data_IF_845145845585
#
_entry.id   IF_845145845585
#
_cell.length_a   1.000
_cell.length_b   1.000
_cell.length_c   1.000
_cell.angle_alpha   90.00
_cell.angle_beta   90.00
_cell.angle_gamma   90.00
#
_symmetry.space_group_name_H-M   'P 1'
#
loop_
_entity.id
_entity.type
_entity.pdbx_description
1 polymer ?
#
# COMPACT_ATOMS: atom_id res chain seq x y z
N UNK A 1 -13.45 20.58 -11.25
CA UNK A 1 -14.35 19.88 -12.36
C UNK A 1 -12.90 19.30 -13.03
N UNK A 2 -12.41 17.96 -12.17
CA UNK A 2 -11.09 17.60 -12.93
C UNK A 2 -12.18 16.30 -13.59
N UNK A 3 -12.71 16.43 -15.19
CA UNK A 3 -13.00 15.47 -16.23
C UNK A 3 -12.81 14.23 -15.88
N UNK A 4 -13.66 13.06 -15.49
CA UNK A 4 -13.51 11.63 -16.11
C UNK A 4 -12.74 10.89 -16.80
N UNK A 5 -12.42 11.84 -18.36
CA UNK A 5 -11.33 11.56 -19.12
C UNK A 5 -9.78 12.06 -18.56
N UNK A 6 -9.71 12.31 -17.62
CA UNK A 6 -8.53 13.03 -17.31
C UNK A 6 -7.30 11.59 -16.24
N UNK A 7 -7.79 10.63 -15.50
CA UNK A 7 -7.70 10.00 -15.19
C UNK A 7 -7.28 8.52 -16.23
N UNK A 8 -8.12 8.55 -16.82
CA UNK A 8 -7.89 7.34 -18.10
C UNK A 8 -6.88 7.79 -19.15
N UNK A 9 -6.95 8.61 -19.20
CA UNK A 9 -5.49 9.73 -20.61
C UNK A 9 -4.09 9.29 -19.37
N UNK A 10 -4.13 9.61 -18.45
CA UNK A 10 -3.09 9.88 -17.34
C UNK A 10 -2.30 8.26 -17.37
N UNK A 11 -3.11 7.47 -17.14
CA UNK A 11 -3.04 5.38 -17.01
C UNK A 11 -2.63 5.19 -18.57
N UNK A 12 -3.26 5.81 -19.21
CA UNK A 12 -3.21 5.19 -20.86
C UNK A 12 -1.86 6.00 -21.42
N UNK A 13 -1.20 7.61 -20.50
CA UNK A 13 -0.04 7.89 -21.45
C UNK A 13 0.99 7.04 -21.02
N UNK A 14 0.78 6.53 -19.30
CA UNK A 14 1.70 5.98 -18.63
C UNK A 14 2.35 4.54 -19.16
N UNK A 15 0.95 3.94 -19.65
CA UNK A 15 1.06 2.64 -20.71
C UNK A 15 2.31 2.63 -21.76
N UNK A 16 1.84 3.76 -22.60
CA UNK A 16 2.04 4.30 -23.97
C UNK A 16 4.21 4.93 -23.98
N UNK A 17 4.29 5.32 -22.51
CA UNK A 17 5.53 5.62 -22.27
C UNK A 17 6.38 4.47 -22.33
N UNK A 18 5.88 3.76 -22.37
CA UNK A 18 7.28 2.05 -21.90
C UNK A 18 7.69 1.90 -23.53
N UNK A 19 7.35 1.70 -24.79
CA UNK A 19 8.16 2.01 -25.96
C UNK A 19 8.95 2.91 -26.02
N UNK A 20 9.30 3.77 -25.74
CA UNK A 20 10.36 4.97 -26.11
C UNK A 20 11.63 4.99 -25.15
N UNK A 21 11.47 4.27 -24.30
CA UNK A 21 12.86 3.92 -23.03
C UNK A 21 12.93 2.56 -23.65
N UNK A 22 12.48 1.62 -23.92
CA UNK A 22 13.03 -0.03 -24.42
C UNK A 22 13.91 -0.09 -25.85
N UNK A 23 14.50 1.23 -26.32
CA UNK A 23 15.33 1.38 -27.89
C UNK A 23 16.80 2.34 -27.24
N UNK A 24 17.27 1.51 -26.44
CA UNK A 24 19.01 1.58 -26.32
C UNK A 24 19.38 0.57 -25.85
N UNK A 25 19.58 -0.46 -26.48
CA UNK A 25 20.80 -1.49 -26.00
C UNK A 25 21.77 -1.02 -25.54
N UNK A 26 21.91 -0.64 -24.56
CA UNK A 26 23.53 -0.14 -23.83
C UNK A 26 23.44 -1.87 -23.02
N UNK A 27 24.52 -2.89 -23.59
CA UNK A 27 25.14 -3.89 -23.50
C UNK A 27 25.53 -3.33 -21.62
N UNK A 28 24.62 -3.72 -20.77
CA UNK A 28 24.80 -3.00 -19.52
C UNK A 28 24.67 -4.39 -18.52
N UNK A 29 25.86 -4.46 -18.33
CA UNK A 29 26.08 -6.06 -17.73
C UNK A 29 25.68 -5.76 -16.57
N UNK A 30 24.27 -6.87 -16.25
CA UNK A 30 24.34 -6.93 -14.72
C UNK A 30 23.35 -6.37 -14.17
N UNK A 31 22.38 -5.44 -14.69
CA UNK A 31 21.31 -4.95 -14.37
C UNK A 31 19.94 -5.30 -14.62
N UNK A 32 18.65 -5.66 -13.79
CA UNK A 32 17.34 -6.70 -14.56
C UNK A 32 16.98 -5.37 -13.62
N UNK A 33 15.57 -5.29 -14.45
CA UNK A 33 14.28 -4.30 -14.17
C UNK A 33 13.43 -4.92 -14.41
N UNK A 34 12.26 -4.77 -13.06
CA UNK A 34 10.77 -5.57 -13.41
C UNK A 34 9.84 -4.26 -13.67
N UNK A 35 8.82 -4.58 -14.15
CA UNK A 35 7.44 -3.21 -13.78
C UNK A 35 6.07 -4.63 -13.61
N UNK A 36 5.78 -3.69 -12.47
CA UNK A 36 4.32 -4.07 -12.61
C UNK A 36 3.38 -3.22 -12.56
N UNK A 37 2.19 -3.17 -12.49
CA UNK A 37 0.73 -2.65 -13.01
C UNK A 37 -0.34 -3.42 -12.03
N UNK A 38 -0.73 -3.04 -11.21
CA UNK A 38 -2.03 -3.80 -10.25
C UNK A 38 -3.28 -3.09 -10.47
N UNK A 39 -4.40 -3.43 -11.17
CA UNK A 39 -5.46 -2.47 -11.02
C UNK A 39 -6.65 -3.70 -10.78
N UNK A 40 -7.73 -2.91 -9.54
CA UNK A 40 -8.57 -3.46 -8.97
C UNK A 40 -9.98 -2.65 -9.20
N UNK A 41 -10.97 -3.12 -9.72
CA UNK A 41 -12.23 -2.33 -9.54
C UNK A 41 -13.59 -3.46 -9.44
N UNK A 42 -14.69 -2.06 -8.78
CA UNK A 42 -15.35 -2.68 -7.79
C UNK A 42 -16.67 -1.88 -8.64
N UNK A 43 -17.96 -2.38 -8.78
CA UNK A 43 -18.95 -1.52 -9.29
C UNK A 43 -20.49 -2.23 -9.11
N UNK A 44 -20.95 -1.42 -7.73
CA UNK A 44 -22.28 -1.71 -7.57
C UNK A 44 -23.40 -0.65 -7.78
N UNK A 45 -24.48 -1.16 -8.61
CA UNK A 45 -25.23 -0.16 -8.96
C UNK A 45 -27.27 -1.09 -8.91
N UNK A 46 -27.65 0.08 -8.54
CA UNK A 46 -29.60 -0.63 -8.20
C UNK A 46 -29.97 0.57 -7.11
N UNK A 47 -29.99 -0.06 -6.13
CA UNK A 47 -30.52 0.26 -4.67
C UNK A 47 -29.23 1.39 -4.58
N UNK A 48 -28.41 1.08 -4.32
CA UNK A 48 -26.87 2.06 -4.05
C UNK A 48 -25.90 1.76 -5.04
N UNK A 49 -25.61 3.01 -5.46
CA UNK A 49 -24.39 3.46 -6.25
C UNK A 49 -23.28 3.01 -5.46
N UNK A 50 -22.23 2.53 -5.64
CA UNK A 50 -20.91 2.39 -5.37
C UNK A 50 -19.82 2.28 -6.24
N UNK A 51 -18.70 2.87 -6.12
CA UNK A 51 -17.74 2.87 -7.29
C UNK A 51 -16.26 2.51 -6.07
N UNK A 52 -15.58 1.94 -6.16
CA UNK A 52 -14.44 1.09 -5.99
C UNK A 52 -13.17 1.08 -7.11
N UNK A 53 -12.39 1.75 -7.06
CA UNK A 53 -11.33 2.08 -7.84
C UNK A 53 -9.66 1.65 -7.06
N UNK A 54 -8.64 1.25 -7.41
CA UNK A 54 -7.19 0.98 -6.99
C UNK A 54 -6.77 0.62 -8.06
N UNK A 55 -5.07 1.42 -7.87
CA UNK A 55 -4.33 1.29 -9.30
C UNK A 55 -2.93 1.11 -8.08
N UNK A 56 -1.86 0.60 -8.67
CA UNK A 56 -0.63 0.48 -8.42
C UNK A 56 0.41 0.45 -9.39
N UNK A 57 1.67 1.05 -8.95
CA UNK A 57 2.67 0.71 -10.08
C UNK A 57 3.96 0.58 -9.46
N UNK A 58 4.80 -0.60 -9.88
CA UNK A 58 5.57 -1.13 -8.89
C UNK A 58 6.97 -0.86 -9.83
N UNK A 59 8.25 -0.58 -9.87
CA UNK A 59 9.06 -0.60 -10.90
C UNK A 59 10.37 -1.18 -9.97
N UNK A 60 11.29 -2.39 -9.96
CA UNK A 60 12.54 -2.62 -9.49
C UNK A 60 13.36 -2.45 -10.23
N UNK A 61 15.08 -2.40 -9.66
CA UNK A 61 16.04 -2.60 -10.54
C UNK A 61 17.53 -3.33 -9.41
N UNK A 62 17.51 -4.52 -10.24
CA UNK A 62 18.75 -5.39 -9.26
C UNK A 62 19.85 -5.77 -9.85
N UNK A 63 20.72 -5.43 -9.57
CA UNK A 63 22.07 -6.01 -10.31
C UNK A 63 23.18 -4.95 -9.58
N UNK A 64 24.24 -4.55 -9.61
CA UNK A 64 25.28 -4.22 -9.85
C UNK A 64 25.39 -2.78 -10.14
N UNK A 65 25.40 -1.55 -9.15
CA UNK A 65 25.69 -0.41 -9.43
C UNK A 65 27.27 0.22 -9.32
N UNK A 66 27.91 0.40 -9.75
CA UNK A 66 29.40 1.01 -9.91
C UNK A 66 30.03 0.09 -9.14
N UNK A 67 30.47 0.34 -7.95
CA UNK A 67 31.16 -0.48 -6.84
C UNK A 67 30.37 -1.03 -5.81
N UNK A 68 29.01 -0.99 -5.71
CA UNK A 68 28.07 -1.66 -4.86
C UNK A 68 27.81 -2.94 -5.70
N UNK A 69 28.02 -3.89 -5.09
CA UNK A 69 27.35 -5.13 -5.68
C UNK A 69 25.72 -5.81 -5.01
N UNK A 70 24.92 -6.48 -6.23
CA UNK A 70 23.59 -7.10 -6.16
C UNK A 70 22.94 -5.94 -4.90
N UNK A 71 22.58 -4.73 -5.81
CA UNK A 71 21.93 -4.11 -5.28
C UNK A 71 20.37 -4.10 -5.81
N UNK A 72 19.35 -3.60 -4.84
CA UNK A 72 18.14 -3.14 -5.27
C UNK A 72 17.81 -2.12 -4.98
N UNK A 73 16.80 -1.29 -5.83
CA UNK A 73 16.67 -0.12 -5.85
C UNK A 73 14.82 -0.36 -6.30
N UNK A 74 13.88 -0.25 -5.59
CA UNK A 74 12.40 -0.83 -5.88
C UNK A 74 11.57 0.63 -5.49
N UNK A 75 10.64 0.83 -5.97
CA UNK A 75 9.88 2.24 -6.20
C UNK A 75 7.98 1.61 -6.44
N UNK A 76 7.46 1.92 -5.60
CA UNK A 76 5.74 2.52 -5.89
C UNK A 76 4.75 3.07 -5.90
N UNK A 77 3.68 3.33 -6.35
CA UNK A 77 2.57 4.38 -6.15
C UNK A 77 1.35 3.78 -6.23
N UNK A 78 0.79 4.05 -5.37
CA UNK A 78 -0.51 3.43 -5.31
C UNK A 78 -1.56 4.51 -4.48
N UNK A 79 -3.03 3.70 -5.05
CA UNK A 79 -3.96 4.45 -4.50
C UNK A 79 -5.08 3.88 -4.73
N UNK A 80 -6.34 4.40 -3.93
CA UNK A 80 -7.47 4.16 -4.11
C UNK A 80 -8.43 5.22 -4.07
N UNK A 81 -9.54 4.75 -4.66
CA UNK A 81 -10.92 6.09 -4.56
C UNK A 81 -12.38 5.45 -4.19
N UNK A 82 -12.92 5.81 -3.61
CA UNK A 82 -14.14 5.45 -3.55
C UNK A 82 -15.25 6.03 -3.81
N UNK A 83 -16.24 5.99 -4.24
CA UNK A 83 -17.77 7.12 -4.32
C UNK A 83 -18.54 6.10 -3.68
N UNK A 84 -19.53 6.72 -3.03
CA UNK A 84 -21.10 6.10 -2.95
C UNK A 84 -22.01 7.56 -3.16
N UNK A 85 -23.62 6.94 -3.89
CA UNK A 85 -23.90 7.64 -4.51
C UNK A 85 -23.47 8.66 -4.93
N UNK A 86 -22.64 8.58 -5.86
CA UNK A 86 -21.57 9.73 -6.58
C UNK A 86 -20.83 10.55 -5.91
N UNK A 87 -21.00 10.21 -4.33
CA UNK A 87 -19.67 11.42 -3.43
C UNK A 87 -18.67 10.22 -3.73
N UNK A 88 -17.64 10.91 -3.26
CA UNK A 88 -16.12 10.83 -2.97
C UNK A 88 -16.16 10.63 -0.87
N UNK A 89 -16.46 9.31 -0.66
CA UNK A 89 -16.32 8.73 0.26
C UNK A 89 -14.64 8.24 0.89
N UNK A 90 -13.43 7.68 -0.08
CA UNK A 90 -12.28 7.18 0.01
C UNK A 90 -11.46 7.37 -0.08
N UNK A 91 -10.55 8.34 -0.03
CA UNK A 91 -9.60 8.96 -0.99
C UNK A 91 -7.93 8.47 0.04
N UNK A 92 -7.01 7.54 -0.59
CA UNK A 92 -5.91 7.01 -0.32
C UNK A 92 -4.86 6.86 -1.19
N UNK A 93 -3.91 7.22 -0.66
CA UNK A 93 -2.69 7.11 -1.78
C UNK A 93 -1.09 6.77 -1.05
N UNK A 94 -0.37 6.33 -1.90
CA UNK A 94 0.94 5.84 -1.07
C UNK A 94 2.18 5.99 -2.34
N UNK A 95 3.07 6.31 -1.88
CA UNK A 95 4.56 6.22 -2.24
C UNK A 95 5.35 5.55 -1.60
N UNK A 96 6.11 4.63 -1.96
CA UNK A 96 7.20 3.73 -1.75
C UNK A 96 8.52 4.01 -1.97
N UNK A 97 10.04 3.86 -1.73
CA UNK A 97 10.60 3.71 -2.37
C UNK A 97 11.53 3.08 -1.37
N UNK A 98 12.25 2.16 -1.87
CA UNK A 98 13.54 1.67 -0.97
C UNK A 98 15.02 1.08 -1.95
N UNK A 99 15.45 1.54 -1.13
CA UNK A 99 17.48 1.00 -1.84
C UNK A 99 17.82 -0.09 -0.65
N UNK A 100 17.74 -1.42 -1.10
CA UNK A 100 18.67 -2.32 -0.96
C UNK A 100 19.93 -2.53 -1.17
N UNK A 101 21.02 -2.42 -0.06
CA UNK A 101 22.39 -3.25 -0.43
C UNK A 101 22.39 -4.82 0.26
N UNK A 102 23.25 -5.31 -1.27
CA UNK A 102 23.72 -7.09 -0.90
C UNK A 102 22.00 -7.65 -1.13
N UNK A 103 21.13 -7.58 -1.69
CA UNK A 103 19.81 -7.74 -1.80
C UNK A 103 19.35 -8.81 -2.16
N UNK A 104 20.53 -9.65 -2.36
CA UNK A 104 20.21 -11.30 -2.40
C UNK A 104 21.01 -12.23 -1.71
N UNK A 105 21.74 -11.16 -0.81
CA UNK A 105 22.43 -11.62 0.02
C UNK A 105 21.59 -12.25 1.31
N UNK A 106 22.12 -13.36 2.16
CA UNK A 106 22.20 -13.61 3.59
C UNK A 106 21.41 -12.26 4.96
N UNK A 107 21.90 -11.34 4.59
CA UNK A 107 22.23 -10.10 4.88
C UNK A 107 21.85 -8.98 4.23
N UNK A 108 21.07 -7.93 4.21
CA UNK A 108 20.23 -6.93 3.24
C UNK A 108 20.72 -5.12 4.08
N UNK A 109 21.26 -4.80 4.63
CA UNK A 109 20.89 -3.66 4.82
C UNK A 109 20.33 -2.86 3.72
N UNK A 110 18.84 -1.96 4.33
CA UNK A 110 18.67 -1.13 3.56
C UNK A 110 18.12 0.11 3.87
N UNK A 111 17.95 1.28 3.19
CA UNK A 111 17.13 2.63 3.83
C UNK A 111 15.74 2.66 2.97
N UNK A 112 14.96 3.32 3.18
CA UNK A 112 13.36 3.70 2.21
C UNK A 112 12.53 5.15 2.76
N UNK A 113 11.83 5.59 2.08
CA UNK A 113 11.35 6.33 2.43
C UNK A 113 9.58 6.28 1.64
N UNK A 114 8.70 6.31 2.96
CA UNK A 114 7.52 6.10 2.30
C UNK A 114 6.53 7.62 2.63
N UNK A 115 5.30 7.81 1.70
CA UNK A 115 4.55 9.05 1.57
C UNK A 115 3.31 8.74 1.61
N UNK A 116 2.25 8.51 2.13
CA UNK A 116 1.14 8.31 2.34
C UNK A 116 0.21 9.46 3.17
N UNK A 117 -1.48 9.13 2.56
CA UNK A 117 -2.71 9.89 3.14
C UNK A 117 -3.46 9.09 3.06
N UNK A 118 -4.26 9.21 3.86
CA UNK A 118 -5.65 8.24 4.07
C UNK A 118 -6.90 9.78 4.68
N UNK A 119 -7.83 9.92 3.75
CA UNK A 119 -8.71 10.97 4.06
C UNK A 119 -9.65 10.29 4.77
N UNK A 120 -9.97 8.72 4.19
CA UNK A 120 -11.06 7.96 4.97
C UNK A 120 -10.52 7.55 7.04
N UNK A 121 -9.28 8.56 6.86
CA UNK A 121 -8.85 7.84 8.31
C UNK A 121 -8.28 9.37 8.91
N UNK A 122 -8.98 10.41 8.55
CA UNK A 122 -8.84 11.74 8.67
C UNK A 122 -6.39 12.44 8.34
N UNK A 123 -6.38 11.23 7.52
CA UNK A 123 -4.59 11.29 7.32
C UNK A 123 -4.37 12.06 6.54
N UNK A 124 -3.81 13.53 6.70
CA UNK A 124 -3.78 14.30 5.29
C UNK A 124 -2.58 14.02 4.97
N UNK A 125 -1.40 14.08 5.76
CA UNK A 125 -0.39 13.08 5.33
C UNK A 125 0.68 12.41 6.54
N UNK A 126 1.30 11.32 6.12
CA UNK A 126 2.64 10.94 7.11
C UNK A 126 3.58 10.67 5.97
N UNK A 127 4.87 10.74 6.32
CA UNK A 127 5.69 10.49 5.61
C UNK A 127 6.41 10.11 6.81
N UNK A 128 7.48 8.88 5.89
CA UNK A 128 8.14 7.43 6.56
C UNK A 128 9.69 8.00 6.22
N UNK A 129 10.92 7.78 7.21
CA UNK A 129 12.29 7.52 6.60
C UNK A 129 12.61 6.94 7.58
N UNK A 130 13.41 5.46 6.90
CA UNK A 130 13.87 4.45 7.71
C UNK A 130 15.28 3.69 7.34
N UNK A 131 16.40 3.20 8.02
CA UNK A 131 17.46 2.63 8.08
C UNK A 131 17.21 1.35 8.90
N UNK A 132 17.17 0.10 7.86
CA UNK A 132 17.30 -1.45 8.86
C UNK A 132 18.22 -1.93 8.13
N UNK A 133 17.71 -3.54 8.63
CA UNK A 133 18.49 -4.59 7.87
C UNK A 133 17.81 -6.14 7.64
N UNK A 134 17.20 -6.35 7.03
CA UNK A 134 16.93 -7.98 6.16
C UNK A 134 17.36 -8.90 6.79
N UNK A 135 17.19 -10.29 6.75
CA UNK A 135 17.99 -11.30 6.94
C UNK A 135 16.94 -12.18 6.53
N UNK A 136 17.59 -12.65 5.00
CA UNK A 136 16.61 -14.12 4.80
C UNK A 136 17.07 -15.26 4.97
N UNK A 137 15.74 -16.22 5.42
CA UNK A 137 15.67 -17.51 6.22
C UNK A 137 15.42 -18.27 5.52
N UNK A 138 16.09 -18.65 4.45
CA UNK A 138 16.08 -19.64 3.15
C UNK A 138 15.41 -18.95 1.78
N UNK A 139 14.69 -19.71 1.15
CA UNK A 139 13.78 -18.82 -0.12
C UNK A 139 12.16 -18.52 -0.37
N UNK A 140 12.06 -18.71 1.34
CA UNK A 140 10.29 -18.49 2.00
C UNK A 140 10.61 -17.47 1.93
N UNK A 141 11.33 -17.32 3.38
CA UNK A 141 10.57 -16.06 4.73
C UNK A 141 12.22 -15.43 4.74
N UNK A 142 11.52 -14.12 5.39
CA UNK A 142 12.50 -13.26 5.30
C UNK A 142 11.99 -12.26 6.61
N UNK A 143 12.69 -11.43 7.21
CA UNK A 143 12.60 -10.70 8.39
C UNK A 143 13.46 -9.55 7.82
N UNK A 144 12.65 -8.46 8.22
CA UNK A 144 13.40 -7.22 8.25
C UNK A 144 13.10 -6.59 9.50
N UNK A 145 14.19 -5.68 9.86
CA UNK A 145 14.04 -4.60 11.41
C UNK A 145 14.65 -3.07 10.31
N UNK A 146 13.95 -1.81 10.68
CA UNK A 146 14.36 -0.73 11.10
C UNK A 146 13.82 0.01 12.08
N UNK A 147 14.49 0.97 11.64
CA UNK A 147 14.34 2.20 12.69
C UNK A 147 13.62 3.21 11.93
N UNK A 148 12.29 4.49 12.43
CA UNK A 148 11.93 5.10 11.33
C UNK A 148 11.62 6.25 11.93
N UNK A 149 11.81 7.56 11.52
CA UNK A 149 11.21 8.28 11.63
C UNK A 149 10.07 8.93 10.98
N UNK A 150 8.97 9.08 11.54
CA UNK A 150 8.02 9.37 10.94
C UNK A 150 7.02 10.93 11.33
N UNK A 151 6.80 11.34 10.65
CA UNK A 151 5.81 12.46 10.83
C UNK A 151 4.67 12.40 10.02
N UNK A 152 3.72 12.58 10.89
CA UNK A 152 2.37 12.46 10.93
C UNK A 152 1.29 14.07 10.52
N UNK A 153 0.75 14.21 10.30
CA UNK A 153 -0.43 14.76 10.01
C UNK A 153 -2.06 14.88 9.79
N UNK A 154 -2.62 15.01 10.84
CA UNK A 154 -4.20 15.27 11.19
C UNK A 154 -4.41 16.09 11.26
N UNK A 155 -5.09 16.95 12.21
CA UNK A 155 -5.36 18.24 12.94
C UNK A 155 -3.99 19.29 13.04
N UNK A 156 -2.85 18.48 13.62
CA UNK A 156 -1.70 19.16 14.19
C UNK A 156 -0.42 18.02 13.57
N UNK A 157 1.09 18.50 13.35
CA UNK A 157 1.72 17.60 12.79
C UNK A 157 2.49 17.35 13.73
N UNK A 158 2.62 15.81 14.42
CA UNK A 158 3.47 15.00 15.06
C UNK A 158 4.29 14.52 14.38
N UNK A 159 5.52 14.24 15.11
CA UNK A 159 6.93 13.47 14.69
C UNK A 159 7.93 13.02 16.06
N UNK A 160 7.59 11.35 15.37
CA UNK A 160 8.50 10.73 16.31
C UNK A 160 9.03 9.42 15.69
N UNK A 161 9.68 8.68 16.54
CA UNK A 161 10.18 7.78 15.86
C UNK A 161 9.46 5.94 15.81
N UNK A 162 9.83 5.69 15.35
CA UNK A 162 8.66 4.18 15.41
C UNK A 162 9.97 3.12 14.89
N UNK A 163 9.80 1.70 15.90
CA UNK A 163 10.37 0.15 15.56
C UNK A 163 9.91 0.15 14.02
N UNK A 164 10.24 -0.71 13.36
CA UNK A 164 9.49 -1.64 12.32
C UNK A 164 9.89 -2.62 12.34
N UNK A 165 9.27 -4.15 12.55
CA UNK A 165 9.36 -5.22 12.13
C UNK A 165 8.39 -6.00 10.98
N UNK A 166 9.15 -6.36 9.95
CA UNK A 166 8.53 -7.00 8.71
C UNK A 166 8.72 -8.43 8.53
N UNK A 167 7.95 -9.06 9.29
CA UNK A 167 8.19 -10.83 8.67
C UNK A 167 7.10 -10.71 7.20
N UNK A 168 7.94 -11.42 6.22
CA UNK A 168 7.76 -12.00 4.79
C UNK A 168 7.87 -13.28 4.70
N UNK A 169 6.33 -14.13 3.85
CA UNK A 169 6.64 -15.06 3.39
C UNK A 169 6.22 -15.09 1.91
N UNK A 170 6.99 -15.47 1.24
CA UNK A 170 6.72 -15.73 -0.45
C UNK A 170 6.66 -17.45 -0.90
N UNK A 171 5.61 -18.02 -1.12
CA UNK A 171 5.48 -19.32 -1.84
C UNK A 171 5.55 -18.95 -3.31
N UNK A 172 5.87 -19.99 -3.79
CA UNK A 172 5.55 -20.33 -5.62
C UNK A 172 5.32 -21.59 -5.67
N UNK A 173 4.17 -21.99 -6.26
CA UNK A 173 3.38 -23.01 -6.00
C UNK A 173 3.28 -23.21 -7.44
N UNK A 174 2.39 -25.03 -8.09
CA UNK A 174 2.61 -25.00 -9.28
C UNK A 174 3.24 -24.50 -10.50
N UNK A 175 4.19 -25.19 -10.48
CA UNK A 175 5.33 -24.95 -11.46
C UNK A 175 5.53 -23.25 -11.61
N UNK A 176 4.97 -22.27 -10.43
CA UNK A 176 5.12 -20.95 -10.93
C UNK A 176 3.62 -20.29 -11.27
N UNK A 177 2.98 -20.91 -11.10
CA UNK A 177 1.31 -20.67 -11.58
C UNK A 177 0.47 -20.21 -10.44
N UNK A 178 1.04 -20.22 -9.54
CA UNK A 178 0.11 -19.80 -8.26
C UNK A 178 1.27 -19.00 -7.19
N UNK A 179 0.94 -17.78 -6.61
CA UNK A 179 1.78 -16.97 -6.19
C UNK A 179 1.17 -16.98 -4.14
N UNK A 180 1.45 -17.28 -3.66
CA UNK A 180 1.49 -16.46 -1.98
C UNK A 180 2.18 -15.49 -1.30
N UNK A 181 1.98 -14.54 -1.56
CA UNK A 181 2.86 -13.41 -0.75
C UNK A 181 1.90 -12.62 0.40
N UNK A 182 2.85 -13.15 1.50
CA UNK A 182 2.28 -12.60 3.08
C UNK A 182 3.00 -11.63 3.77
N UNK A 183 3.19 -10.72 4.08
CA UNK A 183 3.71 -9.45 4.93
C UNK A 183 2.89 -9.26 5.98
N UNK A 184 3.83 -9.16 7.01
CA UNK A 184 3.27 -8.10 8.10
C UNK A 184 4.16 -6.52 8.52
N UNK A 185 3.36 -5.67 9.17
CA UNK A 185 4.61 -4.56 9.52
C UNK A 185 4.02 -4.54 10.99
N UNK A 186 4.79 -4.82 11.90
CA UNK A 186 4.47 -4.45 13.23
C UNK A 186 5.41 -2.74 13.66
N UNK A 187 5.08 -1.70 13.77
CA UNK A 187 5.68 -0.59 13.77
C UNK A 187 5.06 -0.30 15.39
N UNK A 188 5.47 -0.47 16.16
CA UNK A 188 5.65 0.39 17.65
C UNK A 188 6.45 1.91 17.79
N UNK A 189 5.69 2.83 18.50
CA UNK A 189 6.48 4.12 18.92
C UNK A 189 7.51 3.53 19.61
N UNK A 190 8.99 3.78 19.62
CA UNK A 190 10.13 3.91 20.52
C UNK A 190 10.01 4.29 21.70
N UNK A 191 9.03 5.76 22.24
CA UNK A 191 8.89 5.56 23.48
C UNK A 191 7.96 4.85 24.27
N UNK A 192 7.05 4.76 23.84
CA UNK A 192 5.89 4.30 24.03
C UNK A 192 5.20 3.10 22.87
N UNK A 193 5.75 1.84 23.44
CA UNK A 193 5.23 0.66 22.46
C UNK A 193 4.10 0.10 22.84
N UNK A 194 2.90 0.98 23.38
CA UNK A 194 0.88 0.45 23.44
C UNK A 194 0.86 1.59 22.09
N UNK A 195 1.89 2.49 21.84
CA UNK A 195 1.26 3.30 20.42
C UNK A 195 2.02 2.10 19.11
N UNK A 196 1.31 1.56 18.36
CA UNK A 196 1.90 0.72 17.60
C UNK A 196 0.79 0.81 16.24
N UNK A 197 1.38 0.74 15.27
CA UNK A 197 0.62 0.44 13.66
C UNK A 197 1.16 -1.20 13.06
N UNK A 198 -0.33 -2.19 13.16
CA UNK A 198 -0.07 -3.03 12.57
C UNK A 198 -0.60 -3.23 11.43
N UNK A 199 0.22 -3.71 9.80
CA UNK A 199 -0.62 -3.82 8.98
C UNK A 199 -0.12 -5.53 8.28
N UNK A 200 -0.99 -6.23 7.95
CA UNK A 200 -0.98 -7.56 7.43
C UNK A 200 -1.58 -7.45 5.69
N UNK A 201 -0.97 -7.89 5.27
CA UNK A 201 -0.78 -8.21 3.56
C UNK A 201 -0.91 -9.42 3.38
N UNK A 202 -1.75 -9.96 2.87
CA UNK A 202 -1.79 -11.13 1.73
C UNK A 202 -2.32 -11.24 0.68
N UNK A 203 -1.59 -11.10 -0.81
CA UNK A 203 -1.95 -11.15 -1.85
C UNK A 203 -1.41 -12.71 -2.27
N UNK A 204 -2.36 -13.82 -2.93
CA UNK A 204 -2.94 -14.94 -3.64
C UNK A 204 -2.74 -14.42 -5.29
N UNK A 205 -1.78 -14.67 -6.14
CA UNK A 205 -1.79 -14.43 -7.42
C UNK A 205 -1.69 -16.11 -8.13
N UNK A 206 -2.61 -16.17 -8.91
CA UNK A 206 -2.90 -17.09 -9.84
C UNK A 206 -2.67 -16.45 -11.62
N UNK A 207 -1.53 -17.46 -11.94
CA UNK A 207 -1.22 -16.71 -13.59
C UNK A 207 -2.32 -16.88 -14.26
N UNK A 208 -2.38 -16.31 -15.38
CA UNK A 208 -3.62 -16.74 -16.38
C UNK A 208 -3.02 -17.59 -17.72
N UNK A 209 -3.41 -17.89 -19.02
CA UNK A 209 -2.39 -18.01 -20.03
C UNK A 209 -1.71 -17.02 -20.87
N UNK A 210 -1.67 -15.85 -20.35
CA UNK A 210 -0.93 -15.14 -20.61
C UNK A 210 -0.23 -14.85 -20.00
N UNK A 211 1.13 -15.10 -19.71
CA UNK A 211 2.20 -15.07 -18.53
C UNK A 211 2.57 -14.10 -17.72
N UNK A 212 1.85 -13.09 -18.98
CA UNK A 212 2.34 -11.22 -18.85
C UNK A 212 1.30 -10.80 -17.45
N UNK A 213 0.07 -11.83 -17.29
CA UNK A 213 -1.14 -11.83 -16.46
C UNK A 213 -1.73 -12.24 -15.88
N UNK A 214 -1.48 -11.61 -14.35
CA UNK A 214 -2.46 -12.66 -13.42
C UNK A 214 -3.62 -12.34 -12.67
N UNK A 215 -4.42 -13.02 -12.38
CA UNK A 215 -5.07 -12.32 -11.11
C UNK A 215 -4.94 -12.49 -10.31
N UNK A 216 -5.06 -11.72 -8.99
CA UNK A 216 -4.75 -11.59 -7.51
C UNK A 216 -5.83 -11.50 -6.68
N UNK A 217 -5.94 -11.70 -5.66
CA UNK A 217 -7.05 -11.60 -4.50
C UNK A 217 -5.89 -10.78 -3.24
N UNK A 218 -6.00 -9.85 -3.22
CA UNK A 218 -5.62 -8.90 -1.79
C UNK A 218 -6.29 -9.27 -0.78
N UNK A 219 -6.09 -9.09 0.68
CA UNK A 219 -6.49 -8.91 1.94
C UNK A 219 -5.61 -8.15 2.65
N UNK A 220 -6.10 -6.80 3.25
CA UNK A 220 -5.31 -6.23 3.68
C UNK A 220 -6.23 -5.95 4.79
N UNK A 221 -5.34 -6.26 5.90
CA UNK A 221 -5.93 -6.12 7.55
C UNK A 221 -4.74 -4.69 8.33
N UNK A 222 -5.37 -3.93 8.99
CA UNK A 222 -4.76 -2.51 9.50
C UNK A 222 -5.21 -2.17 10.64
N UNK A 223 -4.93 -2.08 11.49
CA UNK A 223 -4.64 -1.43 13.21
C UNK A 223 -4.27 -0.70 13.30
N UNK A 224 -4.47 0.20 14.41
CA UNK A 224 -4.04 1.45 15.19
C UNK A 224 -4.44 1.64 16.43
N UNK A 225 -3.68 1.24 17.35
CA UNK A 225 -3.72 1.14 18.51
C UNK A 225 -4.10 3.31 19.44
N UNK A 226 -4.24 3.86 18.47
CA UNK A 226 -4.29 5.61 18.50
C UNK A 226 -5.71 5.64 19.20
N UNK A 227 -6.91 4.87 18.18
CA UNK A 227 -8.10 4.31 18.27
C UNK A 227 -8.92 3.38 18.88
N UNK A 228 -7.99 2.87 19.54
CA UNK A 228 -8.76 1.93 21.00
C UNK A 228 -9.19 2.52 22.16
N UNK A 229 -10.12 1.85 22.49
CA UNK A 229 -10.83 1.95 23.32
C UNK A 229 -11.43 3.47 24.03
N UNK A 230 -10.94 3.87 24.86
CA UNK A 230 -11.59 5.44 25.47
C UNK A 230 -10.86 6.49 24.26
N UNK A 231 -9.81 6.31 23.67
CA UNK A 231 -8.90 7.22 22.69
C UNK A 231 -9.61 7.41 21.43
N UNK A 232 -10.83 7.20 21.56
CA UNK A 232 -11.95 7.40 19.82
C UNK A 232 -11.39 8.49 19.61
N UNK A 233 -11.39 8.92 18.27
CA UNK A 233 -11.29 9.77 17.50
C UNK A 233 -12.50 10.40 16.98
N UNK A 234 -12.92 11.73 17.49
CA UNK A 234 -14.76 11.73 16.44
C UNK A 234 -14.32 12.14 14.83
N UNK A 235 -15.15 11.75 13.97
CA UNK A 235 -15.22 11.96 13.15
C UNK A 235 -15.71 13.49 12.79
N UNK A 236 -15.20 14.08 11.55
CA UNK A 236 -15.78 15.66 11.00
C UNK A 236 -17.00 15.52 10.99
N UNK A 237 -18.33 16.51 11.60
CA UNK A 237 -19.89 16.32 11.38
C UNK A 237 -20.05 15.91 10.16
N UNK A 238 -19.68 16.24 9.06
CA UNK A 238 -19.96 15.87 7.71
C UNK A 238 -20.20 14.24 7.35
N UNK A 239 -19.77 13.63 8.28
CA UNK A 239 -18.97 12.08 8.61
C UNK A 239 -19.62 11.34 9.18
N UNK A 240 -20.65 12.11 10.36
CA UNK A 240 -21.96 11.59 11.39
C UNK A 240 -22.74 11.00 10.33
N UNK A 241 -23.37 9.49 10.79
CA UNK A 241 -24.32 9.11 10.52
C UNK A 241 -25.41 9.83 11.06
N UNK A 242 -26.80 9.56 10.04
CA UNK A 242 -27.67 9.38 10.62
C UNK A 242 -28.62 8.59 11.28
N UNK A 243 -29.12 8.24 12.49
CA UNK A 243 -29.58 7.65 13.14
C UNK A 243 -31.58 7.82 13.71
N UNK A 244 -32.34 6.91 13.60
CA UNK A 244 -33.67 7.50 14.26
C UNK A 244 -33.72 7.55 15.32
N UNK A 245 -33.85 8.63 15.99
CA UNK A 245 -34.53 8.49 17.71
C UNK A 245 -35.59 8.47 17.90
N UNK A 246 -36.08 7.84 18.37
CA UNK A 246 -37.42 7.58 18.66
C UNK A 246 -38.21 8.40 20.12
N UNK A 247 -37.18 9.14 20.47
CA UNK A 247 -37.56 9.81 21.55
C UNK A 247 -38.12 11.23 21.09
N UNK A 248 -36.99 11.81 19.96
CA UNK A 248 -37.57 13.04 18.94
C UNK A 248 -38.65 12.55 18.12
N UNK A 249 -38.91 11.10 17.55
CA UNK A 249 -39.83 10.77 16.42
C UNK A 249 -39.00 11.74 15.36
N UNK A 250 -37.67 11.52 14.71
CA UNK A 250 -36.96 11.97 13.73
C UNK A 250 -35.46 11.35 13.83
N UNK A 251 -34.67 11.62 12.38
CA UNK A 251 -33.37 11.20 12.74
C UNK A 251 -32.89 11.72 12.95
N UNK A 252 -31.66 12.03 13.99
CA UNK A 252 -30.96 12.84 14.76
C UNK A 252 -28.65 12.47 13.76
N UNK A 253 -27.99 13.43 14.17
CA UNK A 253 -26.94 12.92 13.79
C UNK A 253 -26.44 12.52 14.76
N UNK A 254 -25.38 10.70 14.67
CA UNK A 254 -24.89 10.42 15.18
C UNK A 254 -23.52 10.74 15.39
N UNK A 255 -22.54 10.95 16.18
CA UNK A 255 -21.27 10.98 16.30
C UNK A 255 -20.77 9.49 15.92
N UNK A 256 -19.95 9.54 14.89
CA UNK A 256 -19.20 8.20 14.54
C UNK A 256 -17.65 8.64 14.81
N UNK A 257 -17.27 7.94 15.03
CA UNK A 257 -15.64 7.51 15.26
C UNK A 257 -14.62 6.83 14.24
N UNK A 258 -13.58 6.94 14.40
CA UNK A 258 -12.44 6.53 13.21
C UNK A 258 -12.52 5.27 14.27
N UNK A 259 -12.17 4.06 13.22
CA UNK A 259 -12.53 2.70 13.83
C UNK A 259 -10.65 2.44 14.56
N UNK A 260 -10.26 1.65 15.25
CA UNK A 260 -9.04 1.26 15.27
C UNK A 260 -8.87 -0.33 14.35
N UNK A 261 -9.86 -0.66 13.46
CA UNK A 261 -9.28 -2.03 12.68
C UNK A 261 -10.12 -1.76 11.03
N UNK A 262 -9.35 -1.84 10.40
CA UNK A 262 -9.82 -1.62 9.18
C UNK A 262 -9.32 -3.09 8.72
N UNK A 263 -10.12 -3.89 7.72
CA UNK A 263 -9.99 -4.80 7.03
C UNK A 263 -10.62 -4.88 5.46
N UNK A 264 -9.86 -5.05 4.47
CA UNK A 264 -9.86 -5.17 2.81
C UNK A 264 -9.87 -6.18 2.04
N UNK A 265 -10.86 -6.78 1.20
CA UNK A 265 -10.81 -7.44 0.53
C UNK A 265 -10.36 -7.26 -1.16
N UNK A 266 -9.98 -7.57 -1.95
CA UNK A 266 -10.21 -6.98 -3.21
C UNK A 266 -9.36 -7.57 -4.24
N UNK A 267 -10.03 -8.16 -5.56
CA UNK A 267 -9.54 -8.52 -6.85
C UNK A 267 -9.14 -8.01 -7.65
N UNK A 268 -8.11 -7.94 -8.46
CA UNK A 268 -7.42 -7.17 -9.57
C UNK A 268 -6.81 -8.16 -10.25
N UNK A 269 -6.01 -7.43 -11.23
CA UNK A 269 -4.93 -8.15 -11.97
C UNK A 269 -3.73 -7.27 -12.16
N UNK A 270 -2.96 -7.75 -11.84
CA UNK A 270 -1.22 -7.30 -12.63
C UNK A 270 -1.11 -7.79 -13.40
N UNK A 271 -0.22 -6.69 -14.13
CA UNK A 271 0.71 -7.01 -15.62
C UNK A 271 1.99 -6.80 -15.36
N UNK A 272 3.16 -7.77 -15.41
CA UNK A 272 4.43 -7.55 -15.43
C UNK A 272 5.15 -7.69 -16.70
N UNK A 273 5.77 -6.48 -16.88
CA UNK A 273 6.76 -5.66 -18.14
C UNK A 273 8.20 -6.47 -17.63
#
# INVERSE_FOLDING_TARGET
>A
MITRLSVFNIILSICLLNPIFAQDEIEQVGVNSSQDLYIAFDQTRGNTNNLVTGAEYSFSLVGDVGSLKDTEFSFSLGGNYATLEDEPYALDGNIHTQFDLWANQKYSPFFFYDYSFDRSLGLINRTDFGIGGKIRLGKIFSLSYAYMFEEEEYDSVETFSRHSFRPKLKLVLADGNFFFDYRSFYKPRVDDFEDFLLENILVLSVMTFYEALSVDITLKHSYNSKYEGDNKVLKPLEEWESQYDPDYGDFVAKETFYKDTDLSVSIGFSFTF
#
